data_IF_907185102335
#
_entry.id   IF_907185102335
#
_cell.length_a   1.000
_cell.length_b   1.000
_cell.length_c   1.000
_cell.angle_alpha   90.00
_cell.angle_beta   90.00
_cell.angle_gamma   90.00
#
_symmetry.space_group_name_H-M   'P 1'
#
loop_
_entity.id
_entity.type
_entity.pdbx_description
1 polymer ?
#
# COMPACT_ATOMS: atom_id res chain seq x y z
N UNK A 1 11.14 3.63 -15.08
CA UNK A 1 9.75 3.29 -14.60
C UNK A 1 10.00 1.84 -13.68
N UNK A 2 11.01 1.20 -14.44
CA UNK A 2 11.31 -0.09 -13.55
C UNK A 2 11.60 -0.09 -12.44
N UNK A 3 13.02 0.80 -12.49
CA UNK A 3 13.29 0.92 -11.43
C UNK A 3 12.60 1.19 -10.18
N UNK A 4 11.38 2.33 -10.69
CA UNK A 4 10.94 2.83 -9.12
C UNK A 4 9.79 1.82 -9.12
N UNK A 5 9.66 0.38 -10.16
CA UNK A 5 8.44 -0.64 -9.51
C UNK A 5 9.37 -1.33 -8.56
N UNK A 6 10.80 -1.84 -8.92
CA UNK A 6 11.41 -2.77 -8.32
C UNK A 6 12.28 -2.29 -6.62
N UNK A 7 12.37 -0.50 -6.84
CA UNK A 7 12.14 0.02 -5.24
C UNK A 7 11.41 0.02 -4.33
N UNK A 8 9.84 0.09 -5.11
CA UNK A 8 8.63 0.12 -4.35
C UNK A 8 8.26 -1.58 -4.13
N UNK A 9 8.67 -2.50 -5.10
CA UNK A 9 8.60 -3.95 -4.95
C UNK A 9 9.29 -4.42 -3.36
N UNK A 10 10.78 -3.93 -3.53
CA UNK A 10 11.72 -4.30 -2.38
C UNK A 10 11.09 -3.63 -0.79
N UNK A 11 11.02 -2.48 -0.49
CA UNK A 11 9.90 -1.80 -0.02
C UNK A 11 9.11 -2.80 0.62
N UNK A 12 8.04 -3.47 0.14
CA UNK A 12 6.88 -4.23 0.23
C UNK A 12 7.08 -5.03 0.70
N UNK A 13 8.30 -5.92 -0.28
CA UNK A 13 8.91 -7.17 0.21
C UNK A 13 9.72 -7.08 2.00
N UNK A 14 10.36 -6.24 2.11
CA UNK A 14 11.26 -5.87 3.36
C UNK A 14 10.36 -5.85 4.47
N UNK A 15 9.36 -5.06 3.95
CA UNK A 15 8.42 -4.43 5.12
C UNK A 15 7.51 -5.51 5.37
N UNK A 16 7.15 -6.68 4.75
CA UNK A 16 6.21 -7.70 5.09
C UNK A 16 7.01 -8.71 6.08
N UNK A 17 8.30 -8.74 5.61
CA UNK A 17 9.30 -9.90 5.92
C UNK A 17 9.81 -9.40 7.26
N UNK A 18 9.98 -8.49 7.44
CA UNK A 18 9.76 -7.55 8.98
C UNK A 18 8.77 -7.78 9.55
N UNK A 19 7.35 -7.88 9.61
CA UNK A 19 6.39 -7.94 10.17
C UNK A 19 5.94 -9.11 10.51
N UNK A 20 6.26 -9.76 9.99
CA UNK A 20 6.41 -11.44 10.32
C UNK A 20 7.28 -12.00 11.21
N UNK A 21 8.59 -11.43 10.96
CA UNK A 21 9.66 -11.83 11.67
C UNK A 21 8.89 -11.26 13.16
N UNK A 22 8.64 -10.10 13.26
CA UNK A 22 7.61 -9.79 14.71
C UNK A 22 6.95 -10.39 15.13
N UNK A 23 5.86 -11.07 14.17
CA UNK A 23 4.67 -12.20 15.02
C UNK A 23 5.11 -13.15 14.87
N UNK A 24 6.55 -13.62 14.82
CA UNK A 24 6.62 -14.75 14.92
C UNK A 24 7.52 -15.05 16.95
N UNK A 25 8.05 -13.26 16.54
CA UNK A 25 8.71 -13.62 17.76
C UNK A 25 8.58 -13.04 19.16
N UNK A 26 6.94 -12.04 18.59
CA UNK A 26 6.24 -11.42 19.80
C UNK A 26 5.91 -12.45 19.95
N UNK A 27 5.55 -12.90 21.54
CA UNK A 27 4.78 -14.21 22.02
C UNK A 27 4.32 -13.80 23.33
N UNK A 28 4.29 -12.50 23.48
CA UNK A 28 3.73 -11.91 24.87
C UNK A 28 2.17 -11.05 24.17
N UNK A 29 2.62 -10.77 23.28
CA UNK A 29 1.22 -10.10 22.44
C UNK A 29 0.16 -11.24 22.38
N UNK A 30 -1.24 -10.67 22.49
CA UNK A 30 -2.62 -11.49 21.63
C UNK A 30 -2.22 -11.27 20.21
N UNK A 31 -2.81 -12.88 20.24
CA UNK A 31 -3.09 -12.73 18.35
C UNK A 31 -3.75 -12.14 17.70
N UNK A 32 -4.90 -11.48 18.49
CA UNK A 32 -5.62 -10.76 17.65
C UNK A 32 -4.30 -8.71 17.13
N UNK A 33 -4.14 -8.79 18.18
CA UNK A 33 -2.91 -7.05 18.08
C UNK A 33 -1.98 -7.67 17.12
N UNK A 34 -1.43 -8.80 17.26
CA UNK A 34 -0.35 -9.07 16.07
C UNK A 34 -0.74 -9.12 14.30
N UNK A 35 -2.34 -10.01 14.03
CA UNK A 35 -2.54 -9.73 13.49
C UNK A 35 -3.03 -8.56 12.50
N UNK A 36 -3.53 -7.41 13.63
CA UNK A 36 -3.64 -6.05 13.40
C UNK A 36 -2.21 -5.30 12.97
N UNK A 37 -1.29 -5.48 13.49
CA UNK A 37 -0.25 -5.26 12.97
C UNK A 37 0.32 -5.42 11.73
N UNK A 38 0.64 -6.93 11.63
CA UNK A 38 0.84 -7.61 10.39
C UNK A 38 0.23 -7.12 9.43
N UNK A 39 -1.81 -6.86 9.40
CA UNK A 39 -2.34 -6.04 8.30
C UNK A 39 -1.90 -4.27 8.14
N UNK A 40 -1.84 -3.86 9.20
CA UNK A 40 -1.40 -2.08 9.09
C UNK A 40 -0.01 -2.31 8.29
N UNK A 41 0.46 -3.16 8.18
CA UNK A 41 1.50 -2.62 7.67
C UNK A 41 1.49 -3.70 6.49
N UNK A 42 0.80 -3.99 6.00
CA UNK A 42 0.90 -4.88 4.52
C UNK A 42 -0.12 -3.32 4.04
N UNK A 43 -1.42 -2.68 4.75
CA UNK A 43 -1.35 -1.61 4.15
C UNK A 43 -0.69 -0.61 3.60
N UNK A 44 -0.01 -0.30 4.88
CA UNK A 44 0.89 0.47 5.08
C UNK A 44 2.17 0.72 3.50
N UNK A 45 2.87 -0.44 3.51
CA UNK A 45 3.59 -1.12 2.40
C UNK A 45 3.00 -0.61 1.29
N UNK A 46 1.81 -1.25 0.92
CA UNK A 46 1.04 -0.93 -1.05
C UNK A 46 1.07 0.50 -0.71
N UNK A 47 1.17 1.40 0.51
CA UNK A 47 0.94 3.00 -0.17
C UNK A 47 2.06 3.59 -1.02
N UNK A 48 2.93 3.43 -1.35
CA UNK A 48 3.80 3.42 -2.08
C UNK A 48 3.35 3.09 -3.33
N UNK A 49 3.08 2.40 -3.98
CA UNK A 49 2.83 2.02 -5.26
C UNK A 49 1.39 2.35 -5.64
N UNK A 50 0.61 2.52 -4.97
CA UNK A 50 -0.96 3.17 -4.94
C UNK A 50 -0.46 4.96 -4.98
N UNK A 51 0.29 5.37 -4.50
CA UNK A 51 0.40 6.72 -4.97
C UNK A 51 0.97 6.68 -6.39
N UNK A 52 2.16 6.07 -6.44
CA UNK A 52 2.56 5.90 -8.25
C UNK A 52 1.43 6.05 -9.36
N UNK A 53 0.45 4.77 -8.56
CA UNK A 53 -0.34 4.39 -9.92
C UNK A 53 -1.54 5.61 -10.03
N UNK A 54 -1.85 6.57 -8.73
CA UNK A 54 -2.40 7.71 -8.96
C UNK A 54 -1.80 8.93 -9.34
N UNK A 55 -0.86 8.57 -9.12
CA UNK A 55 0.19 10.09 -9.81
C UNK A 55 0.64 9.72 -11.15
N UNK A 56 0.72 8.50 -12.01
CA UNK A 56 1.33 8.06 -13.36
C UNK A 56 0.06 8.12 -14.14
N UNK A 57 -1.01 7.38 -13.57
CA UNK A 57 -2.11 6.77 -14.15
C UNK A 57 -3.76 7.02 -14.56
N UNK A 58 -3.83 7.62 -12.97
CA UNK A 58 -5.30 8.44 -12.44
C UNK A 58 -5.41 9.72 -12.04
N UNK A 59 -4.42 10.14 -11.97
CA UNK A 59 -4.22 11.57 -11.63
C UNK A 59 -5.77 12.57 -11.72
N UNK A 60 -6.06 12.60 -12.88
CA UNK A 60 -7.18 13.31 -13.07
C UNK A 60 -8.56 12.52 -11.86
N UNK A 61 -8.62 11.26 -12.20
CA UNK A 61 -9.73 10.59 -11.37
C UNK A 61 -9.72 11.17 -10.00
N UNK A 62 -8.50 10.97 -9.53
CA UNK A 62 -7.96 11.19 -8.36
C UNK A 62 -8.46 12.69 -7.82
N UNK A 63 -8.02 13.15 -8.43
CA UNK A 63 -8.40 14.78 -8.67
C UNK A 63 -9.85 15.19 -7.73
N UNK A 64 -10.45 14.55 -8.72
CA UNK A 64 -12.17 14.25 -9.37
C UNK A 64 -12.35 14.37 -7.83
N UNK A 65 -12.13 12.86 -7.13
CA UNK A 65 -12.24 12.10 -6.09
C UNK A 65 -12.33 13.43 -4.72
N UNK A 66 -10.98 13.79 -4.93
CA UNK A 66 -10.20 14.31 -3.98
C UNK A 66 -11.47 15.61 -3.46
N UNK A 67 -11.54 16.33 -4.65
CA UNK A 67 -12.66 17.17 -4.07
C UNK A 67 -14.15 17.39 -4.32
N UNK A 68 -14.41 15.60 -4.35
CA UNK A 68 -16.20 15.14 -4.30
C UNK A 68 -15.56 14.69 -2.70
N UNK A 69 -14.63 14.15 -1.97
CA UNK A 69 -14.21 13.25 -0.97
C UNK A 69 -13.55 14.43 0.04
N UNK A 70 -13.45 15.41 0.36
CA UNK A 70 -12.34 16.47 0.88
C UNK A 70 -11.54 15.36 2.26
N UNK A 71 -10.83 15.40 2.48
CA UNK A 71 -10.26 14.97 3.86
C UNK A 71 -10.03 14.14 4.19
N UNK A 72 -10.35 13.60 5.20
CA UNK A 72 -10.33 12.16 5.80
C UNK A 72 -11.04 10.59 4.97
N UNK A 73 -12.29 11.08 4.60
CA UNK A 73 -12.98 10.38 4.00
C UNK A 73 -11.61 10.15 2.20
N UNK A 74 -11.42 11.16 1.55
CA UNK A 74 -10.73 10.79 0.34
C UNK A 74 -8.91 9.65 0.79
N UNK A 75 -8.60 10.00 1.67
CA UNK A 75 -7.49 9.33 2.11
C UNK A 75 -7.67 7.53 3.20
N UNK A 76 -9.40 7.80 3.59
CA UNK A 76 -9.49 6.57 4.14
C UNK A 76 -9.63 5.19 2.92
N UNK A 77 -10.36 6.13 1.70
CA UNK A 77 -10.76 5.21 0.65
C UNK A 77 -9.10 4.57 -0.20
N UNK A 78 -8.42 5.84 -0.29
CA UNK A 78 -6.79 5.64 -0.90
C UNK A 78 -6.08 4.50 0.39
N UNK A 79 -6.06 4.23 1.20
CA UNK A 79 -5.57 3.63 2.03
C UNK A 79 -6.74 2.03 2.12
N UNK A 80 -7.64 2.05 1.90
CA UNK A 80 -8.67 0.47 1.73
C UNK A 80 -8.19 0.41 0.29
N UNK A 81 -8.31 1.04 -0.41
CA UNK A 81 -7.70 0.30 -1.83
C UNK A 81 -6.44 0.84 -2.30
N UNK A 82 -5.42 1.05 -1.42
CA UNK A 82 -4.02 0.65 -1.27
C UNK A 82 -3.68 -0.68 -2.27
N UNK A 83 -4.42 -1.99 -1.17
CA UNK A 83 -3.47 -3.03 -2.14
C UNK A 83 -3.95 -3.31 -3.66
N UNK A 84 -5.08 -3.00 -3.74
CA UNK A 84 -5.83 -2.90 -5.42
C UNK A 84 -4.78 -2.07 -6.63
N UNK A 85 -4.60 -0.92 -6.14
CA UNK A 85 -4.28 -0.19 -7.00
C UNK A 85 -2.51 0.28 -6.60
N UNK A 86 -1.62 -0.95 -5.76
CA UNK A 86 -0.84 -1.37 -6.00
C UNK A 86 -0.42 -2.15 -6.80
N UNK A 87 -1.45 -3.08 -6.81
CA UNK A 87 -1.48 -4.74 -7.69
C UNK A 87 -1.63 -4.17 -9.14
N UNK A 88 -2.90 -2.73 -9.17
CA UNK A 88 -3.04 -2.24 -10.91
C UNK A 88 -1.64 -1.46 -11.54
N UNK A 89 -0.59 -0.83 -10.53
CA UNK A 89 0.63 0.13 -11.02
C UNK A 89 1.42 -1.12 -11.34
N UNK A 90 1.50 -2.48 -10.62
CA UNK A 90 2.76 -3.54 -10.72
C UNK A 90 2.06 -4.16 -12.36
N UNK A 91 0.85 -4.60 -12.15
CA UNK A 91 0.39 -4.58 -14.10
C UNK A 91 0.48 -3.53 -15.24
N UNK A 92 0.26 -2.51 -14.96
CA UNK A 92 0.80 -1.81 -15.97
C UNK A 92 2.03 -1.16 -16.04
N UNK A 93 3.13 -1.12 -14.87
CA UNK A 93 4.26 -0.87 -15.34
C UNK A 93 4.89 -1.81 -16.00
N UNK A 94 4.27 -3.17 -15.88
CA UNK A 94 4.89 -4.48 -16.11
C UNK A 94 4.66 -4.53 -17.78
N UNK A 95 3.14 -4.13 -18.16
CA UNK A 95 2.62 -4.14 -19.52
C UNK A 95 3.43 -3.45 -20.60
N UNK A 96 3.87 -2.11 -19.73
CA UNK A 96 4.77 -0.98 -20.83
C UNK A 96 6.13 -1.71 -21.43
#
# INVERSE_FOLDING_TARGET
>A
MKNKLLIILLIFIVANLISVLLFIIADDFKIEVKLSFVVLVFFISTMPGAYQYINEYVKEDYDTMHNKFPGIFGMTIIILLSPLLFCKYIYYTLKE
#
